data_IF_241911072507
#
_entry.id   IF_241911072507
#
_cell.length_a   1.000
_cell.length_b   1.000
_cell.length_c   1.000
_cell.angle_alpha   90.00
_cell.angle_beta   90.00
_cell.angle_gamma   90.00
#
_symmetry.space_group_name_H-M   'P 1'
#
loop_
_entity.id
_entity.type
_entity.pdbx_description
1 polymer ?
#
# COMPACT_ATOMS: atom_id res chain seq x y z
N UNK A 1 -33.31 -15.55 15.14
CA UNK A 1 -33.10 -14.20 15.62
C UNK A 1 -31.56 -13.98 16.26
N UNK A 2 -30.79 -14.99 16.20
CA UNK A 2 -29.56 -15.42 16.91
C UNK A 2 -28.66 -15.76 15.34
N UNK A 3 -28.85 -16.07 14.17
CA UNK A 3 -28.17 -16.70 13.21
C UNK A 3 -27.56 -15.79 12.14
N UNK A 4 -28.57 -14.60 11.86
CA UNK A 4 -28.38 -13.40 11.16
C UNK A 4 -26.76 -12.82 11.56
N UNK A 5 -26.98 -12.93 12.23
CA UNK A 5 -25.14 -11.45 13.44
C UNK A 5 -24.17 -11.96 13.31
N UNK A 6 -24.40 -13.51 13.20
CA UNK A 6 -22.89 -14.25 13.06
C UNK A 6 -22.16 -14.04 11.52
N UNK A 7 -23.20 -13.45 10.34
CA UNK A 7 -22.54 -13.76 9.21
C UNK A 7 -22.08 -12.23 8.95
N UNK A 8 -22.32 -11.46 9.41
CA UNK A 8 -21.89 -9.98 9.46
C UNK A 8 -20.71 -9.57 9.94
N UNK A 9 -19.89 -10.63 11.07
CA UNK A 9 -18.99 -10.62 11.53
C UNK A 9 -17.87 -11.30 10.66
N UNK A 10 -18.23 -12.13 10.27
CA UNK A 10 -17.44 -12.72 9.09
C UNK A 10 -17.33 -12.21 8.24
N UNK A 11 -18.46 -11.11 7.05
CA UNK A 11 -18.27 -10.37 6.15
C UNK A 11 -17.09 -9.13 7.16
N UNK A 12 -17.49 -8.80 7.88
CA UNK A 12 -16.73 -7.82 8.54
C UNK A 12 -15.12 -7.92 8.83
N UNK A 13 -14.88 -9.29 9.25
CA UNK A 13 -13.36 -9.91 8.82
C UNK A 13 -12.77 -9.89 7.68
N UNK A 14 -13.71 -9.57 6.71
CA UNK A 14 -13.55 -9.87 5.22
C UNK A 14 -13.25 -8.26 4.52
N UNK A 15 -14.00 -7.50 5.33
CA UNK A 15 -14.17 -5.70 5.10
C UNK A 15 -12.94 -5.15 5.84
N UNK A 16 -12.54 -5.86 6.79
CA UNK A 16 -11.26 -5.09 7.54
C UNK A 16 -10.11 -5.28 6.93
N UNK A 17 -9.93 -6.70 6.18
CA UNK A 17 -8.43 -7.33 5.94
C UNK A 17 -8.11 -5.97 5.09
N UNK A 18 -8.71 -5.75 3.85
CA UNK A 18 -8.34 -4.64 2.77
C UNK A 18 -7.97 -2.99 3.11
N UNK A 19 -8.09 -2.83 4.02
CA UNK A 19 -7.90 -1.39 5.58
C UNK A 19 -6.85 -1.85 6.18
N UNK A 20 -6.63 -3.32 6.49
CA UNK A 20 -5.37 -3.41 7.63
C UNK A 20 -4.35 -3.10 7.07
N UNK A 21 -4.05 -3.04 5.62
CA UNK A 21 -2.41 -2.86 5.16
C UNK A 21 -2.70 -1.49 4.64
N UNK A 22 -3.88 -0.33 4.91
CA UNK A 22 -3.61 0.81 4.83
C UNK A 22 -3.38 1.36 6.52
N UNK A 23 -3.54 0.49 7.19
CA UNK A 23 -3.77 1.14 8.69
C UNK A 23 -2.31 0.45 9.21
N UNK A 24 -1.36 -0.62 9.10
CA UNK A 24 -0.47 -0.68 8.92
C UNK A 24 0.77 0.48 8.41
N UNK A 25 0.16 0.73 7.02
CA UNK A 25 1.41 2.09 6.44
C UNK A 25 0.31 3.61 7.09
N UNK A 26 -0.37 3.42 7.79
CA UNK A 26 -0.44 4.97 8.34
C UNK A 26 0.29 4.49 9.84
N UNK A 27 0.23 4.03 10.34
CA UNK A 27 0.67 3.46 11.76
C UNK A 27 2.31 3.40 11.82
N UNK A 28 2.75 2.32 10.64
CA UNK A 28 4.60 1.87 10.98
C UNK A 28 5.25 3.21 10.66
N UNK A 29 4.83 4.27 9.68
CA UNK A 29 5.80 5.59 9.93
C UNK A 29 5.81 6.37 11.35
N UNK A 30 4.59 6.38 11.66
CA UNK A 30 4.45 7.28 13.21
C UNK A 30 5.58 6.39 14.31
N UNK A 31 5.68 4.99 14.20
CA UNK A 31 6.57 4.47 14.85
C UNK A 31 8.07 4.93 14.77
N UNK A 32 8.48 5.14 13.73
CA UNK A 32 9.69 5.91 13.13
C UNK A 32 10.01 6.76 13.69
N UNK A 33 8.85 7.79 13.95
CA UNK A 33 8.87 9.52 14.54
C UNK A 33 9.40 9.49 15.91
N UNK A 34 9.62 8.09 17.05
CA UNK A 34 9.90 8.04 17.77
C UNK A 34 11.31 8.27 18.01
N UNK A 35 11.54 6.93 17.22
CA UNK A 35 13.64 7.07 16.62
C UNK A 35 13.91 8.17 15.75
N UNK A 36 12.98 9.03 15.18
CA UNK A 36 13.48 10.14 14.22
C UNK A 36 14.08 10.95 15.47
N UNK A 37 13.03 11.62 16.88
CA UNK A 37 13.51 12.40 17.79
C UNK A 37 14.73 11.78 18.61
N UNK A 38 15.33 10.48 18.72
CA UNK A 38 16.43 10.22 19.39
C UNK A 38 17.32 10.43 18.53
N UNK A 39 17.92 9.71 17.59
CA UNK A 39 18.51 10.10 16.29
C UNK A 39 18.05 9.88 14.83
N UNK A 40 18.17 11.21 14.57
CA UNK A 40 17.55 11.30 12.61
C UNK A 40 18.54 10.54 11.97
N UNK A 41 19.66 10.05 12.54
CA UNK A 41 20.78 9.76 11.42
C UNK A 41 20.36 7.99 11.04
N UNK A 42 19.86 7.50 12.11
CA UNK A 42 19.68 5.72 11.87
C UNK A 42 18.82 5.37 10.91
N UNK A 43 19.64 4.85 9.96
CA UNK A 43 19.54 3.89 8.84
C UNK A 43 17.62 3.73 8.60
N UNK A 44 16.76 3.12 9.83
CA UNK A 44 15.28 2.95 10.05
C UNK A 44 14.88 4.38 9.78
N UNK A 45 14.72 5.23 10.20
CA UNK A 45 14.58 6.57 9.41
C UNK A 45 14.52 7.03 8.56
N UNK A 46 15.86 6.78 7.85
CA UNK A 46 16.22 7.28 6.28
C UNK A 46 15.09 5.78 5.63
N UNK A 47 15.08 4.78 5.74
CA UNK A 47 14.29 3.85 5.02
C UNK A 47 13.07 4.65 4.79
N UNK A 48 12.61 4.77 6.15
CA UNK A 48 10.83 5.18 6.09
C UNK A 48 10.86 6.62 5.82
N UNK A 49 12.13 7.78 5.75
CA UNK A 49 12.54 8.78 4.68
C UNK A 49 11.92 9.05 3.70
N UNK A 50 12.80 7.69 2.66
CA UNK A 50 12.66 7.79 1.30
C UNK A 50 11.66 6.23 0.80
N UNK A 51 11.07 6.09 1.72
CA UNK A 51 10.06 5.00 0.87
C UNK A 51 8.65 5.92 0.80
N UNK A 52 8.41 6.24 -0.49
CA UNK A 52 7.50 7.28 -1.20
C UNK A 52 5.97 7.19 -0.27
N UNK A 53 5.66 6.13 0.29
CA UNK A 53 4.34 6.35 0.97
C UNK A 53 4.56 6.98 2.44
N UNK A 54 5.31 6.87 3.07
CA UNK A 54 5.70 7.22 4.16
C UNK A 54 7.05 8.56 4.30
N UNK A 55 7.09 8.79 3.18
CA UNK A 55 8.22 10.08 2.70
C UNK A 55 7.45 11.61 3.65
N UNK A 56 6.22 11.84 3.16
CA UNK A 56 5.28 12.83 3.19
C UNK A 56 5.64 13.19 4.88
N UNK A 57 5.52 12.25 5.36
CA UNK A 57 4.93 12.33 7.20
C UNK A 57 6.48 12.69 7.62
N UNK A 58 7.18 11.53 7.25
CA UNK A 58 8.82 11.77 8.09
C UNK A 58 9.64 13.09 7.49
N UNK A 59 8.96 13.36 6.13
CA UNK A 59 9.88 14.19 5.54
C UNK A 59 9.66 15.98 6.21
N UNK A 60 8.58 16.05 6.33
CA UNK A 60 7.40 17.45 7.02
C UNK A 60 8.80 17.09 8.51
N UNK A 61 8.52 16.07 9.70
CA UNK A 61 9.09 16.08 10.84
C UNK A 61 10.54 16.47 10.28
N UNK A 62 11.51 15.89 9.65
CA UNK A 62 12.42 16.16 9.79
C UNK A 62 12.96 17.47 9.25
N UNK A 63 12.36 17.86 7.96
CA UNK A 63 12.35 19.41 8.25
C UNK A 63 12.04 20.32 9.34
N UNK A 64 11.25 20.03 10.16
CA UNK A 64 10.80 21.09 11.36
C UNK A 64 12.16 20.49 12.09
N UNK A 65 12.37 19.63 12.30
CA UNK A 65 13.90 19.27 13.24
C UNK A 65 15.52 20.24 12.51
N UNK A 66 15.02 21.04 11.61
CA UNK A 66 16.59 21.61 10.91
C UNK A 66 17.51 20.02 10.60
N UNK A 67 17.37 19.21 10.57
CA UNK A 67 18.21 18.50 10.29
C UNK A 67 18.62 17.75 8.75
N UNK A 68 18.14 18.33 8.24
CA UNK A 68 18.35 18.10 6.71
C UNK A 68 19.08 18.86 5.74
N UNK A 69 20.05 19.02 5.01
CA UNK A 69 20.63 19.10 3.93
C UNK A 69 19.56 19.44 2.93
N UNK A 70 19.65 21.05 2.14
CA UNK A 70 18.97 21.18 0.99
C UNK A 70 19.02 20.35 -0.18
N UNK A 71 20.02 18.85 -0.53
CA UNK A 71 19.90 18.00 -1.44
C UNK A 71 18.84 17.00 -1.03
N UNK A 72 18.86 16.85 0.02
CA UNK A 72 17.79 15.56 0.82
C UNK A 72 16.49 15.55 0.78
N UNK A 73 16.36 17.35 0.42
CA UNK A 73 14.61 17.89 0.46
C UNK A 73 14.50 17.43 -1.31
N UNK A 74 15.80 18.02 -2.31
CA UNK A 74 15.76 17.55 -3.64
C UNK A 74 15.10 16.06 -4.35
N UNK A 75 15.67 15.12 -3.53
CA UNK A 75 15.45 13.75 -3.46
C UNK A 75 13.98 13.69 -3.14
N UNK A 76 13.81 14.16 -1.89
CA UNK A 76 11.94 13.48 -1.64
C UNK A 76 10.99 14.47 -2.56
N UNK A 77 11.43 15.61 -2.93
CA UNK A 77 10.66 16.42 -3.88
C UNK A 77 10.27 15.69 -5.46
N UNK A 78 11.34 15.19 -5.91
CA UNK A 78 11.39 14.13 -7.21
C UNK A 78 10.41 13.27 -6.91
N UNK A 79 10.54 12.28 -5.61
CA UNK A 79 10.10 10.84 -5.29
C UNK A 79 8.50 11.30 -5.00
N UNK A 80 8.00 12.17 -4.45
CA UNK A 80 6.80 12.77 -4.08
C UNK A 80 6.05 13.13 -5.46
N UNK A 81 6.93 13.42 -6.28
CA UNK A 81 6.04 14.04 -8.18
C UNK A 81 6.03 12.93 -8.87
N UNK A 82 7.33 11.91 -8.62
CA UNK A 82 6.84 10.34 -9.08
C UNK A 82 5.68 9.59 -8.55
N UNK A 83 5.72 9.82 -7.20
CA UNK A 83 4.71 9.21 -6.87
C UNK A 83 2.94 9.57 -6.73
N UNK A 84 2.81 10.56 -7.30
CA UNK A 84 1.79 11.33 -7.82
C UNK A 84 0.80 10.46 -8.94
N UNK A 85 1.65 10.51 -10.47
CA UNK A 85 1.06 9.99 -10.98
C UNK A 85 0.73 8.76 -11.23
N UNK A 86 1.64 7.65 -10.46
CA UNK A 86 1.80 5.92 -10.14
C UNK A 86 0.64 5.91 -9.36
N UNK A 87 0.19 6.84 -8.45
CA UNK A 87 -1.04 6.36 -6.97
C UNK A 87 -2.28 6.43 -8.12
N UNK A 88 -2.74 7.71 -8.71
CA UNK A 88 -3.48 8.02 -9.70
C UNK A 88 -4.05 7.29 -10.73
N UNK A 89 -2.83 6.57 -11.38
CA UNK A 89 -3.09 5.11 -12.48
C UNK A 89 -3.59 4.24 -11.71
N UNK A 90 -2.99 3.77 -10.63
CA UNK A 90 -3.51 2.68 -9.98
C UNK A 90 -4.91 2.78 -8.89
N UNK A 91 -5.12 3.90 -8.56
CA UNK A 91 -6.59 4.45 -8.51
C UNK A 91 -7.43 4.81 -9.94
N UNK A 92 -6.89 4.61 -10.68
CA UNK A 92 -7.74 4.67 -12.20
C UNK A 92 -7.74 3.34 -12.74
N UNK A 93 -6.51 2.74 -12.59
CA UNK A 93 -7.26 0.65 -12.89
C UNK A 93 -8.15 0.18 -11.90
N UNK A 94 -8.20 0.65 -10.47
CA UNK A 94 -8.94 0.12 -9.24
C UNK A 94 -10.31 0.37 -9.29
N UNK A 95 -10.63 2.02 -10.03
CA UNK A 95 -11.84 2.26 -10.16
C UNK A 95 -12.40 1.63 -11.18
N UNK A 96 -11.50 1.42 -12.55
CA UNK A 96 -12.34 0.70 -13.66
C UNK A 96 -12.36 -0.83 -13.12
N UNK A 97 -11.89 -1.59 -12.44
CA UNK A 97 -11.56 -3.04 -12.18
C UNK A 97 -13.17 -2.59 -11.15
N UNK A 98 -12.60 -1.44 -10.09
CA UNK A 98 -13.91 -1.72 -8.77
C UNK A 98 -15.38 -1.72 -9.41
N UNK A 99 -15.91 -0.70 -10.20
CA UNK A 99 -16.99 -0.83 -11.29
C UNK A 99 -17.60 -1.98 -12.19
N UNK A 100 -16.45 -2.66 -12.36
CA UNK A 100 -16.74 -3.79 -13.51
C UNK A 100 -16.60 -5.05 -12.86
N UNK A 101 -16.33 -5.76 -11.46
CA UNK A 101 -16.18 -6.67 -11.58
C UNK A 101 -16.10 -6.46 -9.29
N UNK A 102 -17.31 -6.61 -8.98
CA UNK A 102 -17.74 -7.25 -7.79
C UNK A 102 -16.96 -8.39 -7.14
N UNK A 103 -16.32 -9.42 -8.09
CA UNK A 103 -16.08 -10.82 -7.86
C UNK A 103 -14.58 -11.29 -9.18
N UNK A 104 -14.02 -11.12 -8.77
CA UNK A 104 -12.71 -11.87 -9.62
C UNK A 104 -11.46 -12.35 -8.40
N UNK A 105 -11.91 -13.31 -7.56
CA UNK A 105 -10.99 -13.90 -6.58
C UNK A 105 -10.12 -14.83 -8.11
N UNK A 106 -8.57 -14.24 -8.35
CA UNK A 106 -7.76 -15.42 -8.83
C UNK A 106 -7.11 -14.78 -10.13
N UNK A 107 -6.51 -14.42 -9.72
CA UNK A 107 -5.64 -13.87 -11.06
C UNK A 107 -4.45 -15.38 -11.16
N UNK A 108 -4.16 -15.63 -10.02
CA UNK A 108 -3.18 -16.85 -10.01
C UNK A 108 -3.07 -18.29 -10.76
N UNK A 109 -4.93 -18.67 -11.06
CA UNK A 109 -5.32 -19.71 -11.78
C UNK A 109 -5.28 -20.21 -12.69
N UNK A 110 -5.49 -18.28 -13.84
CA UNK A 110 -5.80 -18.34 -15.49
C UNK A 110 -4.49 -19.08 -16.40
N UNK A 111 -3.26 -18.92 -15.52
CA UNK A 111 -1.90 -19.04 -15.73
C UNK A 111 -1.59 -20.68 -16.47
N UNK A 112 -2.09 -21.27 -15.46
CA UNK A 112 -2.18 -22.65 -15.57
C UNK A 112 -3.02 -23.60 -16.43
N UNK A 113 -4.09 -23.40 -17.30
CA UNK A 113 -5.09 -24.01 -18.29
C UNK A 113 -4.29 -24.11 -19.06
N UNK A 114 -3.17 -25.16 -19.73
CA UNK A 114 -2.93 -25.65 -21.22
C UNK A 114 -4.11 -26.56 -21.45
N UNK A 115 -4.44 -26.12 -22.78
CA UNK A 115 -5.58 -26.84 -23.39
C UNK A 115 -4.72 -28.06 -24.08
N UNK A 116 -4.87 -29.21 -23.40
CA UNK A 116 -4.00 -30.59 -24.13
C UNK A 116 -5.36 -30.98 -24.88
N UNK A 117 -5.48 -30.97 -26.43
CA UNK A 117 -5.65 -31.38 -27.43
C UNK A 117 -7.11 -32.68 -27.37
N UNK A 118 -7.83 -32.50 -28.65
CA UNK A 118 -8.80 -33.47 -28.50
C UNK A 118 -8.31 -34.35 -29.17
N UNK A 119 -8.22 -35.56 -28.58
CA UNK A 119 -7.86 -37.23 -29.42
C UNK A 119 -9.57 -37.43 -29.80
N UNK A 120 -9.56 -37.76 -30.87
CA UNK A 120 -10.24 -38.16 -31.97
C UNK A 120 -10.27 -39.42 -31.71
N UNK A 121 -10.52 -40.45 -31.31
CA UNK A 121 -10.44 -41.55 -31.73
C UNK A 121 -11.59 -42.91 -31.72
N UNK A 122 -11.91 -43.00 -33.04
CA UNK A 122 -13.10 -44.00 -33.27
C UNK A 122 -13.15 -45.21 -32.45
#
# INVERSE_FOLDING_TARGET
>A
MVSESVGEDESRCQLVPASFPLIVLMIVPLYSLSLALSDPHSPVVQIFTYFPYSAPITAMLRNAFGSRSGWEAAIVIIELFLLSPVVLQIAARLFRYGSTSYTSKGFFNTVFVRPAGSATRK
#
